data_IF_784541494116
#
_entry.id   IF_784541494116
#
_cell.length_a   1.000
_cell.length_b   1.000
_cell.length_c   1.000
_cell.angle_alpha   90.00
_cell.angle_beta   90.00
_cell.angle_gamma   90.00
#
_symmetry.space_group_name_H-M   'P 1'
#
loop_
_entity.id
_entity.type
_entity.pdbx_description
1 polymer ?
#
# COMPACT_ATOMS: atom_id res chain seq x y z
N UNK A 1 -11.10 8.05 -13.15
CA UNK A 1 -9.72 8.63 -13.78
C UNK A 1 -9.21 6.88 -14.40
N UNK A 2 -8.67 7.53 -15.68
CA UNK A 2 -8.11 6.45 -16.61
C UNK A 2 -7.06 5.14 -16.13
N UNK A 3 -7.50 4.02 -15.98
CA UNK A 3 -7.16 2.65 -14.90
C UNK A 3 -5.71 2.42 -15.79
N UNK A 4 -4.11 2.04 -15.02
CA UNK A 4 -3.01 2.26 -15.86
C UNK A 4 -2.41 0.91 -15.26
N UNK A 5 -1.94 0.06 -16.72
CA UNK A 5 -1.66 -1.10 -16.40
C UNK A 5 -0.17 -1.43 -16.68
N UNK A 6 0.50 -1.78 -15.89
CA UNK A 6 2.28 -2.33 -16.16
C UNK A 6 2.28 -3.74 -15.90
N UNK A 7 3.00 -4.38 -16.96
CA UNK A 7 3.43 -5.87 -16.97
C UNK A 7 4.11 -5.90 -15.20
N UNK A 8 3.63 -6.71 -14.35
CA UNK A 8 3.81 -7.41 -13.05
C UNK A 8 5.74 -7.20 -12.68
N UNK A 9 6.22 -8.00 -13.32
CA UNK A 9 7.81 -7.62 -13.21
C UNK A 9 8.64 -6.20 -13.39
N UNK A 10 7.49 -4.89 -13.89
CA UNK A 10 7.89 -4.00 -13.17
C UNK A 10 7.61 -3.20 -11.91
N UNK A 11 6.49 -4.10 -11.40
CA UNK A 11 5.80 -3.73 -10.04
C UNK A 11 6.59 -3.89 -8.43
N UNK A 12 6.90 -2.53 -8.08
CA UNK A 12 7.97 -2.49 -6.74
C UNK A 12 7.33 -3.43 -5.62
N UNK A 13 6.41 -3.66 -5.77
CA UNK A 13 5.24 -4.69 -4.30
C UNK A 13 5.64 -5.96 -4.69
N UNK A 14 5.73 -6.53 -6.25
CA UNK A 14 5.83 -7.83 -6.31
C UNK A 14 7.46 -7.91 -6.55
N UNK A 15 8.31 -7.07 -6.67
CA UNK A 15 10.00 -7.10 -6.20
C UNK A 15 9.47 -7.44 -4.52
N UNK A 16 9.14 -6.73 -3.76
CA UNK A 16 9.18 -6.95 -2.37
C UNK A 16 9.08 -7.99 -1.80
N UNK A 17 8.50 -8.69 -2.81
CA UNK A 17 7.52 -9.95 -2.03
C UNK A 17 5.71 -10.25 -1.79
N UNK A 18 5.30 -9.34 -2.29
CA UNK A 18 3.87 -8.64 -1.79
C UNK A 18 3.13 -9.98 -2.21
N UNK A 19 3.56 -10.34 -3.24
CA UNK A 19 2.60 -11.53 -3.84
C UNK A 19 3.39 -12.95 -3.80
N UNK A 20 4.36 -13.48 -2.71
CA UNK A 20 5.24 -14.30 -2.99
C UNK A 20 3.95 -15.40 -1.92
N UNK A 21 4.86 -17.09 -2.31
CA UNK A 21 3.16 -17.84 -1.81
C UNK A 21 3.94 -17.45 0.09
N UNK A 22 2.49 -17.59 0.80
CA UNK A 22 2.36 -17.73 2.36
C UNK A 22 3.06 -19.01 2.66
N UNK A 23 3.64 -18.29 3.49
CA UNK A 23 4.77 -19.41 4.63
C UNK A 23 4.10 -19.83 6.18
N UNK A 24 3.28 -20.35 6.13
CA UNK A 24 2.83 -20.77 7.63
C UNK A 24 3.38 -20.68 8.91
N UNK A 25 5.09 -20.58 8.38
CA UNK A 25 5.83 -20.99 9.82
C UNK A 25 6.19 -19.25 10.07
N UNK A 26 5.90 -18.35 9.21
CA UNK A 26 6.21 -16.98 9.14
C UNK A 26 4.86 -15.91 9.77
N UNK A 27 3.58 -16.50 9.75
CA UNK A 27 2.37 -16.07 9.25
C UNK A 27 2.24 -14.91 10.55
N UNK A 28 2.21 -15.59 11.96
CA UNK A 28 2.71 -14.95 13.06
C UNK A 28 3.52 -13.99 13.51
N UNK A 29 4.68 -13.82 12.92
CA UNK A 29 5.79 -12.98 12.86
C UNK A 29 5.36 -11.91 11.58
N UNK A 30 4.42 -12.18 10.83
CA UNK A 30 4.25 -11.40 9.40
C UNK A 30 2.62 -10.16 10.04
N UNK A 31 2.08 -11.23 10.85
CA UNK A 31 0.95 -10.63 11.53
C UNK A 31 1.40 -9.24 12.69
N UNK A 32 2.18 -9.29 13.40
CA UNK A 32 2.55 -8.85 14.06
C UNK A 32 3.15 -7.40 13.85
N UNK A 33 4.39 -7.97 12.71
CA UNK A 33 4.46 -6.88 11.57
C UNK A 33 3.75 -5.80 11.24
N UNK A 34 2.55 -6.12 10.55
CA UNK A 34 1.49 -5.36 10.01
C UNK A 34 0.78 -4.48 11.29
N UNK A 35 0.48 -5.56 12.61
CA UNK A 35 -0.15 -4.51 13.96
C UNK A 35 0.64 -3.48 14.11
N UNK A 36 2.04 -3.78 14.54
CA UNK A 36 2.91 -2.96 15.20
C UNK A 36 3.00 -1.86 14.08
N UNK A 37 2.98 -1.89 12.30
CA UNK A 37 3.08 -1.13 11.60
C UNK A 37 1.69 0.35 11.71
N UNK A 38 0.88 -0.68 11.44
CA UNK A 38 -0.73 0.29 11.77
C UNK A 38 -0.87 1.02 12.81
N UNK A 39 0.04 0.36 13.74
CA UNK A 39 -0.54 0.83 15.36
C UNK A 39 0.30 2.03 15.49
N UNK A 40 1.35 2.31 14.64
CA UNK A 40 2.90 3.36 15.28
C UNK A 40 2.42 3.98 13.87
N UNK A 41 1.24 5.15 14.40
CA UNK A 41 0.85 5.77 13.10
C UNK A 41 2.31 7.26 12.45
N UNK A 42 3.15 7.41 13.43
CA UNK A 42 3.81 8.32 12.50
C UNK A 42 5.06 7.33 11.77
N UNK A 43 5.17 5.98 12.27
CA UNK A 43 5.95 5.28 11.55
C UNK A 43 5.07 4.34 10.32
N UNK A 44 3.81 4.71 10.43
CA UNK A 44 2.91 3.90 8.97
C UNK A 44 3.02 5.43 8.32
N UNK A 45 2.92 6.61 8.67
CA UNK A 45 2.81 7.67 7.47
C UNK A 45 4.23 7.98 6.96
N UNK A 46 5.51 7.48 7.79
CA UNK A 46 6.61 7.65 7.06
C UNK A 46 6.62 6.78 5.91
N UNK A 47 6.30 4.96 6.29
CA UNK A 47 6.58 4.05 5.08
C UNK A 47 5.35 4.41 3.61
N UNK A 48 4.40 5.28 4.31
CA UNK A 48 3.53 5.14 3.02
C UNK A 48 3.50 6.27 2.67
N UNK A 49 4.27 7.48 3.10
CA UNK A 49 5.20 8.47 2.00
C UNK A 49 6.03 8.00 1.28
N UNK A 50 6.82 6.34 1.48
CA UNK A 50 7.92 6.32 0.32
C UNK A 50 7.27 5.78 -0.20
N UNK A 51 6.21 4.35 -0.11
CA UNK A 51 5.72 3.64 -1.10
C UNK A 51 4.79 4.81 -2.24
N UNK A 52 4.08 6.11 -1.64
CA UNK A 52 3.73 6.78 -2.67
C UNK A 52 4.80 7.49 -3.52
N UNK A 53 6.10 7.77 -3.09
CA UNK A 53 7.16 8.36 -3.96
C UNK A 53 7.86 7.48 -5.10
N UNK A 54 8.07 6.49 -3.89
CA UNK A 54 9.60 5.31 -4.62
C UNK A 54 8.26 4.16 -5.29
N UNK A 55 7.25 4.13 -5.68
CA UNK A 55 6.61 2.39 -5.67
C UNK A 55 6.19 3.10 -7.19
N UNK A 56 6.31 3.50 -7.98
CA UNK A 56 5.77 4.75 -9.38
C UNK A 56 5.19 3.38 -9.82
N UNK A 57 5.50 2.41 -10.32
CA UNK A 57 4.69 1.35 -11.36
C UNK A 57 3.51 0.50 -10.91
N UNK A 58 4.06 -0.03 -9.43
CA UNK A 58 2.74 -0.78 -8.29
C UNK A 58 1.97 0.81 -8.30
N UNK A 59 2.04 1.84 -7.85
CA UNK A 59 1.00 2.83 -7.67
C UNK A 59 0.20 3.15 -8.68
N UNK A 60 0.59 3.54 -9.82
CA UNK A 60 0.24 3.30 -11.06
C UNK A 60 -0.82 2.66 -11.46
N UNK A 61 0.26 0.99 -11.33
CA UNK A 61 -0.92 0.12 -11.08
C UNK A 61 -2.24 -0.14 -10.76
N UNK A 62 -2.31 -0.10 -9.24
CA UNK A 62 -2.85 -0.02 -7.90
C UNK A 62 -4.03 0.75 -7.77
N UNK A 63 -3.87 1.76 -7.62
CA UNK A 63 -4.24 3.44 -7.01
C UNK A 63 -5.15 3.74 -8.55
N UNK A 64 -4.74 3.20 -9.41
CA UNK A 64 -6.06 4.36 -10.79
C UNK A 64 -6.83 3.01 -11.17
N UNK A 65 -6.67 1.71 -10.15
CA UNK A 65 -8.07 0.75 -10.55
C UNK A 65 -9.15 0.89 -8.69
N UNK A 66 -9.78 1.46 -9.70
CA UNK A 66 -11.26 2.30 -8.73
C UNK A 66 -11.99 0.86 -8.29
N UNK A 67 -11.76 -0.65 -8.63
CA UNK A 67 -12.25 -1.58 -8.44
C UNK A 67 -11.84 -2.34 -7.06
N UNK A 68 -10.30 -2.20 -7.11
CA UNK A 68 -9.26 -2.29 -5.95
C UNK A 68 -9.81 -1.91 -4.78
N UNK A 69 -9.83 -2.11 -3.57
CA UNK A 69 -9.77 -1.17 -2.42
C UNK A 69 -8.59 -0.98 -2.01
N UNK A 70 -8.17 0.41 -2.40
CA UNK A 70 -7.15 1.22 -2.41
C UNK A 70 -6.40 1.44 -1.05
N UNK A 71 -7.27 1.16 -0.11
CA UNK A 71 -7.17 1.94 1.15
C UNK A 71 -6.08 0.68 1.84
N UNK A 72 -6.95 -0.70 1.24
CA UNK A 72 -6.19 -1.74 2.10
C UNK A 72 -5.71 -2.32 1.44
N UNK A 73 -4.90 -1.83 0.21
CA UNK A 73 -3.53 -2.09 -0.48
C UNK A 73 -2.59 -1.08 -0.13
N UNK A 74 -2.94 -0.21 -0.14
CA UNK A 74 -1.77 0.74 0.67
C UNK A 74 -1.10 0.15 2.06
N UNK A 75 -1.96 0.32 3.25
CA UNK A 75 -1.62 -0.56 4.35
C UNK A 75 -0.70 -1.54 3.85
N UNK A 76 -1.34 -3.07 3.07
CA UNK A 76 -0.51 -4.03 3.00
C UNK A 76 1.21 -3.70 2.13
N UNK A 77 0.76 -2.78 1.15
CA UNK A 77 1.95 -2.16 0.00
C UNK A 77 3.02 -1.79 1.50
N UNK A 78 2.61 -0.96 2.00
CA UNK A 78 3.45 -0.29 3.59
C UNK A 78 4.08 -1.53 4.84
N UNK A 79 3.37 -2.39 4.55
CA UNK A 79 4.25 -3.62 5.12
C UNK A 79 4.94 -4.53 4.96
N UNK A 80 5.00 -4.69 3.02
CA UNK A 80 5.39 -5.29 2.04
C UNK A 80 6.58 -4.45 1.80
N UNK A 81 6.98 -3.33 1.87
CA UNK A 81 7.62 -2.16 1.48
C UNK A 81 8.77 -2.32 2.58
N UNK A 82 7.86 -1.89 4.39
CA UNK A 82 9.36 -2.24 5.12
C UNK A 82 10.05 -3.48 5.42
N UNK A 83 9.21 -4.78 5.64
CA UNK A 83 9.09 -6.01 5.98
C UNK A 83 9.48 -7.14 5.16
N UNK A 84 8.79 -6.80 3.70
CA UNK A 84 9.04 -7.78 2.94
C UNK A 84 7.36 -8.97 2.73
N UNK A 85 6.49 -8.36 3.72
CA UNK A 85 5.73 -9.45 4.07
C UNK A 85 4.62 -9.52 3.12
N UNK A 86 3.71 -10.64 3.03
CA UNK A 86 3.21 -11.47 1.85
C UNK A 86 1.62 -10.62 2.22
N UNK A 87 0.56 -10.12 1.14
CA UNK A 87 -0.37 -9.55 1.04
C UNK A 87 -1.46 -10.12 1.65
N UNK A 88 -1.15 -11.46 1.80
CA UNK A 88 -2.55 -12.55 2.27
C UNK A 88 -2.63 -12.39 3.46
N UNK A 89 -1.29 -12.35 3.82
CA UNK A 89 -1.40 -12.87 5.54
C UNK A 89 -1.77 -11.35 6.02
N UNK A 90 -1.05 -9.99 5.45
CA UNK A 90 -1.86 -8.96 6.03
C UNK A 90 -3.16 -8.23 5.95
N UNK A 91 -3.86 -9.12 5.33
CA UNK A 91 -5.00 -8.92 5.00
C UNK A 91 -5.75 -9.87 6.32
N UNK A 92 -5.63 -10.66 6.79
CA UNK A 92 -6.15 -11.40 7.82
C UNK A 92 -5.64 -10.80 9.34
N UNK A 93 -4.16 -10.10 9.30
CA UNK A 93 -3.65 -9.71 10.25
C UNK A 93 -4.37 -8.12 10.92
N UNK A 94 -5.23 -7.41 9.28
CA UNK A 94 -6.16 -6.25 9.82
C UNK A 94 -7.08 -6.61 10.54
N UNK A 95 -7.48 -7.49 10.96
CA UNK A 95 -8.65 -8.12 11.71
C UNK A 95 -8.62 -8.21 13.30
N UNK A 96 -7.14 -8.36 13.66
CA UNK A 96 -6.62 -7.87 14.46
C UNK A 96 -6.62 -7.08 15.78
N UNK A 97 -6.33 -5.91 15.00
CA UNK A 97 -6.18 -4.35 15.23
C UNK A 97 -8.43 -4.43 15.57
N UNK A 98 -8.17 -3.37 16.73
CA UNK A 98 -9.66 -2.60 17.55
C UNK A 98 -10.12 -1.89 16.35
N UNK A 99 -11.44 -1.51 16.60
CA UNK A 99 -11.73 -0.83 15.60
C UNK A 99 -11.36 0.89 15.51
N UNK A 100 -11.02 1.21 16.60
CA UNK A 100 -10.51 2.27 16.59
C UNK A 100 -9.06 2.66 15.68
N UNK A 101 -7.95 1.55 16.23
CA UNK A 101 -6.54 1.39 14.74
C UNK A 101 -7.10 1.22 13.67
N UNK A 102 -8.03 0.47 13.48
CA UNK A 102 -8.29 0.39 11.84
C UNK A 102 -8.90 1.69 11.26
N UNK A 103 -9.54 2.19 11.91
CA UNK A 103 -10.25 3.38 11.54
C UNK A 103 -9.09 4.60 11.50
N UNK A 104 -8.10 4.94 12.34
CA UNK A 104 -6.91 5.78 12.35
C UNK A 104 -5.59 5.07 11.09
N UNK A 105 -5.72 3.88 10.93
CA UNK A 105 -4.89 3.24 10.15
C UNK A 105 -5.66 3.95 8.35
N UNK A 106 -6.72 3.47 8.28
CA UNK A 106 -7.70 3.97 7.07
C UNK A 106 -7.44 5.18 6.99
N UNK A 107 -8.31 6.00 7.74
CA UNK A 107 -7.68 7.21 7.49
C UNK A 107 -6.41 7.95 7.21
N UNK A 108 -5.36 7.76 7.66
CA UNK A 108 -4.11 7.51 7.28
C UNK A 108 -3.67 7.34 5.68
N UNK A 109 -4.34 6.11 5.39
CA UNK A 109 -3.96 5.29 4.25
C UNK A 109 -4.98 6.16 2.77
N UNK A 110 -6.22 6.78 3.83
CA UNK A 110 -7.04 7.90 2.58
C UNK A 110 -6.34 8.81 2.64
N UNK A 111 -5.91 9.48 3.19
CA UNK A 111 -5.12 10.96 3.35
C UNK A 111 -4.05 10.94 2.18
N UNK A 112 -3.32 9.38 1.99
CA UNK A 112 -2.23 9.49 1.35
C UNK A 112 -2.79 9.20 0.00
N UNK A 113 -3.47 8.31 -0.19
CA UNK A 113 -4.20 7.70 -1.65
C UNK A 113 -4.50 9.50 -2.13
N UNK A 114 -5.25 10.43 -1.64
CA UNK A 114 -5.57 11.46 -2.01
C UNK A 114 -4.67 12.18 -2.34
N UNK A 115 -3.42 12.43 -1.57
CA UNK A 115 -2.05 13.01 -1.66
C UNK A 115 -1.22 12.30 -2.93
N UNK A 116 -1.77 11.05 -3.46
CA UNK A 116 -0.88 10.38 -4.51
C UNK A 116 -1.80 10.89 -6.29
N UNK A 117 -3.29 11.15 -5.56
CA UNK A 117 -4.12 11.71 -6.57
C UNK A 117 -3.68 12.68 -7.31
N UNK A 118 -3.91 13.54 -6.61
CA UNK A 118 -3.52 15.22 -6.57
C UNK A 118 -1.95 15.30 -7.57
N UNK A 119 -1.00 15.10 -6.99
CA UNK A 119 -0.13 14.65 -7.83
C UNK A 119 -0.17 14.22 -8.48
N UNK A 120 -0.44 13.31 -8.96
CA UNK A 120 -0.48 12.40 -10.28
C UNK A 120 -1.85 13.28 -11.58
N UNK A 121 -2.50 13.84 -11.29
CA UNK A 121 -3.50 14.86 -11.91
C UNK A 121 -2.49 15.58 -12.55
N UNK A 122 -2.05 16.25 -11.08
CA UNK A 122 -0.87 17.47 -11.72
C UNK A 122 -0.16 16.97 -12.61
N UNK A 123 0.80 16.42 -12.55
CA UNK A 123 1.34 15.47 -13.88
C UNK A 123 1.47 14.99 -14.93
N UNK A 124 0.04 14.48 -15.10
CA UNK A 124 -0.69 14.21 -15.90
C UNK A 124 -1.08 16.11 -16.75
N UNK A 125 -1.60 17.00 -16.51
CA UNK A 125 -2.17 18.23 -16.96
C UNK A 125 -0.40 18.71 -17.83
N UNK A 126 0.55 18.86 -17.12
CA UNK A 126 1.66 19.13 -17.41
C UNK A 126 2.34 18.57 -19.02
N UNK A 127 2.03 17.03 -19.05
CA UNK A 127 1.95 16.42 -20.06
C UNK A 127 1.18 16.73 -21.33
N UNK A 128 -0.32 17.31 -21.20
CA UNK A 128 -0.82 17.79 -22.15
C UNK A 128 -0.81 18.75 -22.27
N UNK A 129 -0.23 19.72 -21.91
CA UNK A 129 -0.04 21.12 -22.06
C UNK A 129 1.41 21.59 -22.86
N UNK A 130 2.37 20.56 -23.39
CA UNK A 130 3.03 20.23 -24.14
C UNK A 130 3.05 19.81 -25.76
#
# INVERSE_FOLDING_TARGET
>A
MERIYHPYYLWECYKAGFFSPSNNRKKEEEYNKYVTLLTNLPLFEKILNKVITEWKYSCEHNLTNESLNRIAWLGQASCAYLFGCNAANTRVAFNLLTENQQKEANAMAEKYLNKWMENYKNECIKKTAK
#
